data_IF_794463288474
#
_entry.id   IF_794463288474
#
_cell.length_a   1.000
_cell.length_b   1.000
_cell.length_c   1.000
_cell.angle_alpha   90.00
_cell.angle_beta   90.00
_cell.angle_gamma   90.00
#
_symmetry.space_group_name_H-M   'P 1'
#
loop_
_entity.id
_entity.type
_entity.pdbx_description
1 polymer ?
#
# COMPACT_ATOMS: atom_id res chain seq x y z
N UNK A 1 -1.88 -8.72 10.50
CA UNK A 1 -2.70 -7.87 9.40
C UNK A 1 -1.18 -9.02 8.63
N UNK A 2 -2.02 -9.19 7.38
CA UNK A 2 -0.35 -9.41 6.13
C UNK A 2 -0.86 -8.40 4.71
N UNK A 3 -0.11 -8.16 4.57
CA UNK A 3 -0.03 -7.24 3.40
C UNK A 3 0.25 -8.12 2.31
N UNK A 4 -0.39 -8.38 1.04
CA UNK A 4 -0.40 -9.30 -0.36
C UNK A 4 -0.74 -8.24 -1.21
N UNK A 5 0.22 -8.44 -2.19
CA UNK A 5 -0.03 -7.93 -3.86
C UNK A 5 0.56 -8.98 -5.01
N UNK A 6 0.46 -8.54 -5.89
CA UNK A 6 1.01 -9.06 -7.75
C UNK A 6 1.42 -8.56 -8.02
N UNK A 7 2.90 -9.07 -8.21
CA UNK A 7 3.83 -8.66 -9.60
C UNK A 7 3.53 -9.41 -10.57
N UNK A 8 2.82 -8.16 -11.86
CA UNK A 8 2.03 -8.91 -13.01
C UNK A 8 3.35 -9.52 -14.21
N UNK A 9 4.55 -9.02 -13.95
CA UNK A 9 5.91 -8.90 -14.57
C UNK A 9 6.58 -10.54 -13.79
N UNK A 10 6.49 -11.15 -12.57
CA UNK A 10 6.46 -12.17 -12.24
C UNK A 10 7.55 -12.27 -10.92
N UNK A 11 8.56 -11.02 -11.24
CA UNK A 11 9.38 -10.65 -10.04
C UNK A 11 9.15 -10.71 -8.67
N UNK A 12 9.75 -11.58 -7.84
CA UNK A 12 9.56 -11.68 -6.48
C UNK A 12 9.87 -11.15 -5.88
N UNK A 13 10.85 -9.59 -6.06
CA UNK A 13 11.47 -8.83 -5.72
C UNK A 13 11.10 -7.39 -5.10
N UNK A 14 10.92 -7.39 -3.41
CA UNK A 14 10.62 -6.22 -2.91
C UNK A 14 11.12 -5.42 -3.37
N UNK A 15 10.88 -3.81 -4.45
CA UNK A 15 10.72 -2.73 -4.80
C UNK A 15 10.89 -2.13 -3.58
N UNK A 16 12.05 -0.50 -3.74
CA UNK A 16 12.00 0.59 -2.60
C UNK A 16 10.31 1.08 -2.38
N UNK A 17 9.81 0.79 -3.30
CA UNK A 17 8.50 1.40 -2.85
C UNK A 17 7.65 0.29 -2.17
N UNK A 18 7.47 -1.01 -2.39
CA UNK A 18 7.05 -2.07 -1.20
C UNK A 18 7.60 -1.91 -0.12
N UNK A 19 9.14 -1.47 0.23
CA UNK A 19 9.54 -1.56 1.37
C UNK A 19 8.89 -0.41 2.13
N UNK A 20 8.88 1.12 1.45
CA UNK A 20 8.42 2.33 1.82
C UNK A 20 7.15 1.97 2.19
N UNK A 21 6.16 1.64 1.82
CA UNK A 21 4.47 1.13 1.45
C UNK A 21 4.52 0.49 3.04
N UNK A 22 5.42 -0.74 3.27
CA UNK A 22 4.99 -1.45 4.68
C UNK A 22 5.85 -0.58 5.18
N UNK A 23 6.60 0.15 5.34
CA UNK A 23 7.37 0.66 6.53
C UNK A 23 6.03 1.93 7.15
N UNK A 24 5.17 2.66 6.34
CA UNK A 24 4.28 3.35 6.37
C UNK A 24 3.03 3.05 6.58
N UNK A 25 2.39 1.29 6.38
CA UNK A 25 1.52 0.38 7.02
C UNK A 25 1.81 0.50 8.30
N UNK A 26 3.05 -0.10 8.84
CA UNK A 26 3.92 -0.19 10.17
C UNK A 26 3.23 1.20 10.75
N UNK A 27 3.79 2.32 10.59
CA UNK A 27 3.28 3.26 11.32
C UNK A 27 2.27 3.81 11.64
N UNK A 28 1.20 3.50 10.53
CA UNK A 28 0.00 3.94 10.39
C UNK A 28 -0.50 2.96 11.66
N UNK A 29 -0.55 1.81 11.79
CA UNK A 29 -0.86 0.50 12.75
C UNK A 29 -0.50 0.65 13.54
N UNK A 30 0.45 0.83 14.04
CA UNK A 30 1.65 1.12 15.25
C UNK A 30 0.45 2.03 16.29
N UNK A 31 0.14 2.62 16.63
CA UNK A 31 -1.00 3.18 17.66
C UNK A 31 -2.51 2.50 18.00
N UNK A 32 -2.72 1.84 16.93
CA UNK A 32 -3.96 1.03 17.33
C UNK A 32 -3.31 -0.84 18.09
N UNK A 33 -1.83 -1.09 18.54
CA UNK A 33 -1.35 -2.03 18.58
C UNK A 33 -2.17 -3.40 17.30
N UNK A 34 -1.70 -2.93 16.35
CA UNK A 34 -2.22 -3.80 15.02
C UNK A 34 -1.06 -4.23 14.55
N UNK A 35 -0.33 -5.19 14.72
CA UNK A 35 0.97 -5.91 14.04
C UNK A 35 0.72 -5.97 12.36
N UNK A 36 1.55 -5.74 11.81
CA UNK A 36 2.15 -6.02 10.30
C UNK A 36 2.66 -7.35 10.42
N UNK A 37 2.41 -8.71 10.56
CA UNK A 37 2.86 -9.78 10.49
C UNK A 37 4.29 -10.23 8.94
N UNK A 38 3.26 -10.21 8.06
CA UNK A 38 4.17 -10.11 6.71
C UNK A 38 3.69 -9.64 5.76
N UNK A 39 4.38 -9.34 4.48
CA UNK A 39 4.35 -8.67 3.34
C UNK A 39 4.50 -9.58 1.93
N UNK A 40 3.11 -10.06 1.53
CA UNK A 40 3.99 -11.32 0.13
C UNK A 40 4.04 -10.89 -0.80
N UNK A 41 4.44 -11.17 -1.90
CA UNK A 41 4.94 -10.59 -3.26
C UNK A 41 4.31 -12.41 -3.76
N UNK A 42 3.63 -12.02 -4.84
CA UNK A 42 2.41 -13.02 -5.00
C UNK A 42 3.54 -12.65 -7.06
N UNK A 43 4.20 -14.01 -7.55
CA UNK A 43 4.53 -13.26 -9.16
C UNK A 43 4.44 -15.13 -9.31
N UNK A 44 4.19 -15.30 -10.79
CA UNK A 44 3.75 -16.27 -11.37
C UNK A 44 3.11 -17.41 -10.66
N UNK A 45 4.17 -18.61 -10.07
CA UNK A 45 3.14 -19.76 -9.49
C UNK A 45 4.22 -19.56 -8.39
N UNK A 46 4.68 -18.85 -7.75
CA UNK A 46 5.53 -18.49 -6.56
C UNK A 46 5.77 -17.66 -6.13
N UNK A 47 5.50 -17.29 -4.74
CA UNK A 47 5.50 -16.37 -3.60
C UNK A 47 7.09 -15.54 -3.06
N UNK A 48 6.82 -14.12 -2.36
CA UNK A 48 7.60 -14.42 -1.74
C UNK A 48 7.55 -13.31 -0.62
N UNK A 49 7.71 -14.08 0.71
CA UNK A 49 7.67 -13.14 2.13
C UNK A 49 8.77 -12.20 2.46
N UNK A 50 7.99 -11.18 3.12
CA UNK A 50 9.06 -10.09 3.57
C UNK A 50 9.81 -10.63 4.87
N UNK A 51 8.69 -10.65 6.17
CA UNK A 51 9.15 -11.95 7.00
C UNK A 51 10.10 -13.03 6.87
N UNK A 52 9.60 -14.10 6.02
CA UNK A 52 11.02 -15.12 5.52
C UNK A 52 12.09 -14.58 5.63
N UNK A 53 12.00 -13.60 4.81
CA UNK A 53 13.17 -12.87 4.27
C UNK A 53 14.18 -11.67 5.36
N UNK A 54 14.30 -11.58 6.64
CA UNK A 54 13.94 -10.57 8.01
C UNK A 54 13.88 -9.03 7.42
N UNK A 55 13.02 -8.78 6.59
CA UNK A 55 12.54 -7.54 6.14
C UNK A 55 11.81 -6.86 6.73
N UNK A 56 10.84 -7.38 7.41
CA UNK A 56 9.83 -7.06 7.66
C UNK A 56 9.55 -5.83 8.94
N UNK A 57 9.62 -4.36 8.83
CA UNK A 57 9.79 -3.32 10.02
C UNK A 57 9.20 -3.83 10.97
N UNK A 58 9.69 -4.00 12.37
CA UNK A 58 8.75 -4.02 13.73
C UNK A 58 8.87 -3.06 14.45
N UNK A 59 9.39 -2.06 13.91
CA UNK A 59 9.66 -0.70 14.59
C UNK A 59 8.26 0.46 13.91
N UNK A 60 7.82 1.38 14.46
CA UNK A 60 7.49 2.49 14.13
C UNK A 60 8.22 3.74 13.85
N UNK A 61 8.56 4.36 12.84
CA UNK A 61 9.66 4.96 12.20
C UNK A 61 8.55 6.96 12.86
N UNK A 62 7.49 6.82 12.53
CA UNK A 62 6.71 8.23 12.74
C UNK A 62 5.15 7.97 13.42
N UNK A 63 4.79 8.67 13.59
CA UNK A 63 3.52 8.92 14.70
C UNK A 63 2.12 8.83 13.37
N UNK A 64 0.93 8.27 13.33
CA UNK A 64 -0.12 8.31 12.33
C UNK A 64 -0.93 9.34 12.29
N UNK A 65 -1.20 9.99 11.46
CA UNK A 65 -2.51 10.97 12.03
C UNK A 65 -3.60 10.31 11.20
N UNK A 66 -4.47 10.99 12.53
CA UNK A 66 -5.88 10.62 12.29
C UNK A 66 -6.99 11.53 11.85
N UNK A 67 -6.12 12.73 12.41
CA UNK A 67 -7.37 13.79 11.75
C UNK A 67 -8.39 13.82 10.78
N UNK A 68 -9.59 14.21 10.29
CA UNK A 68 -10.28 14.10 9.85
C UNK A 68 -9.75 14.80 8.22
N UNK A 69 -9.71 14.03 7.18
CA UNK A 69 -9.68 14.62 6.01
C UNK A 69 -10.74 15.79 6.02
N UNK A 70 -10.61 16.68 5.77
CA UNK A 70 -11.57 17.40 5.11
C UNK A 70 -11.72 17.41 3.68
N UNK A 71 -12.62 16.55 3.05
CA UNK A 71 -12.88 16.65 1.69
C UNK A 71 -13.95 17.86 1.68
N UNK A 72 -13.55 18.86 0.93
CA UNK A 72 -13.84 20.19 0.78
C UNK A 72 -15.02 19.91 -0.36
N UNK A 73 -16.25 20.81 -0.16
CA UNK A 73 -17.29 20.56 -0.89
C UNK A 73 -16.91 19.96 -2.57
N UNK A 74 -16.44 18.98 -3.12
CA UNK A 74 -16.31 19.01 -4.81
C UNK A 74 -17.12 19.82 -5.38
N UNK A 75 -17.36 21.15 -6.18
CA UNK A 75 -18.33 21.84 -6.76
C UNK A 75 -18.68 21.18 -7.95
N UNK A 76 -19.56 20.56 -8.38
CA UNK A 76 -20.53 19.87 -8.82
C UNK A 76 -19.83 19.78 -10.36
N UNK A 77 -18.86 20.52 -10.65
CA UNK A 77 -18.57 21.18 -12.28
C UNK A 77 -17.55 20.13 -12.67
N UNK A 78 -16.75 20.01 -11.55
CA UNK A 78 -15.50 18.53 -12.57
C UNK A 78 -15.74 16.80 -12.84
N UNK A 79 -17.14 16.75 -12.57
CA UNK A 79 -17.72 15.59 -13.27
C UNK A 79 -18.01 15.15 -14.50
N UNK A 80 -17.79 16.00 -15.13
CA UNK A 80 -18.05 16.28 -16.67
C UNK A 80 -16.80 15.98 -17.67
N UNK A 81 -15.80 16.15 -17.13
CA UNK A 81 -14.32 16.21 -17.87
C UNK A 81 -13.88 14.99 -17.77
N UNK A 82 -14.19 14.07 -16.83
CA UNK A 82 -13.30 12.84 -16.71
C UNK A 82 -13.95 11.27 -17.15
N UNK A 83 -15.16 11.76 -18.15
CA UNK A 83 -15.72 10.53 -18.56
C UNK A 83 -15.63 10.61 -20.09
N UNK A 84 -15.28 11.68 -20.95
CA UNK A 84 -14.67 12.23 -22.31
C UNK A 84 -13.79 11.55 -22.63
N UNK A 85 -12.54 10.88 -22.04
CA UNK A 85 -11.46 10.69 -22.81
C UNK A 85 -10.85 8.99 -22.24
N UNK A 86 -12.21 8.66 -22.54
CA UNK A 86 -12.22 6.91 -22.68
C UNK A 86 -12.82 6.42 -24.14
N UNK A 87 -13.31 7.48 -24.99
CA UNK A 87 -13.89 7.05 -26.31
C UNK A 87 -12.91 7.79 -27.51
N UNK A 88 -12.03 7.32 -27.80
CA UNK A 88 -11.28 7.57 -29.10
C UNK A 88 -9.66 6.72 -28.87
N UNK A 89 -10.08 5.11 -29.15
CA UNK A 89 -9.24 4.61 -29.97
C UNK A 89 -9.57 2.96 -29.88
#
# INVERSE_FOLDING_TARGET
MILAHNHPRGSQNFSPEDKALTQRIVDIFYPLEIKVMDHIIVGGSSYSSMAERGNIPHQCKCTANYEVIALGAIPAKEKQNRFQDTRSL
#
